data_IF_506899394054
#
_entry.id   IF_506899394054
#
_cell.length_a   1.000
_cell.length_b   1.000
_cell.length_c   1.000
_cell.angle_alpha   90.00
_cell.angle_beta   90.00
_cell.angle_gamma   90.00
#
_symmetry.space_group_name_H-M   'P 1'
#
loop_
_entity.id
_entity.type
_entity.pdbx_description
1 polymer ?
#
# COMPACT_ATOMS: atom_id res chain seq x y z
N UNK A 1 3.60 0.32 -12.18
CA UNK A 1 3.90 0.40 -13.08
C UNK A 1 3.26 -0.95 -13.84
N UNK A 2 3.34 -2.01 -13.31
CA UNK A 2 3.06 -3.39 -13.85
C UNK A 2 1.22 -3.02 -13.97
N UNK A 3 0.56 -2.50 -13.14
CA UNK A 3 -1.05 -2.47 -13.42
C UNK A 3 -1.49 -2.05 -14.49
N UNK A 4 -0.60 -0.99 -15.08
CA UNK A 4 -1.06 -0.08 -16.23
C UNK A 4 -0.72 -0.61 -17.46
N UNK A 5 0.88 -1.49 -17.97
CA UNK A 5 0.89 -2.57 -18.71
C UNK A 5 -0.21 -3.84 -18.68
N UNK A 6 -0.53 -4.27 -17.62
CA UNK A 6 -1.91 -4.58 -17.81
C UNK A 6 -2.76 -4.73 -18.40
N UNK A 7 -3.55 -3.11 -17.97
CA UNK A 7 -4.78 -2.76 -18.22
C UNK A 7 -4.74 -2.48 -19.38
N UNK A 8 -3.30 -2.31 -20.51
CA UNK A 8 -3.58 -1.95 -21.93
C UNK A 8 -3.20 -3.45 -22.55
N UNK A 9 -2.89 -4.71 -21.81
CA UNK A 9 -2.72 -5.63 -22.76
C UNK A 9 -3.88 -5.95 -22.86
N UNK A 10 -4.60 -6.01 -21.34
CA UNK A 10 -6.54 -6.59 -21.23
C UNK A 10 -7.00 -6.34 -22.10
N UNK A 11 -7.20 -4.71 -22.18
CA UNK A 11 -8.10 -4.45 -23.14
C UNK A 11 -7.53 -4.27 -24.71
N UNK A 12 -6.45 -4.20 -25.41
CA UNK A 12 -6.04 -4.69 -26.66
C UNK A 12 -6.80 -6.92 -26.44
N UNK A 13 -6.51 -7.02 -25.60
CA UNK A 13 -6.34 -8.47 -26.11
C UNK A 13 -7.82 -9.33 -25.95
N UNK A 14 -8.89 -8.27 -25.11
CA UNK A 14 -9.72 -9.08 -24.61
C UNK A 14 -11.22 -7.74 -24.82
N UNK A 15 -10.90 -6.59 -24.98
CA UNK A 15 -12.02 -5.60 -25.80
C UNK A 15 -11.98 -5.52 -27.29
N UNK A 16 -13.19 -5.17 -27.40
CA UNK A 16 -13.54 -5.13 -29.22
C UNK A 16 -13.37 -3.68 -29.34
N UNK A 17 -12.49 -3.52 -30.70
CA UNK A 17 -12.41 -2.38 -31.09
C UNK A 17 -13.45 -1.43 -31.13
N UNK A 18 -14.51 -1.68 -31.75
CA UNK A 18 -15.89 -0.80 -31.86
C UNK A 18 -15.99 -0.41 -30.29
N UNK A 19 -16.49 -1.26 -29.19
CA UNK A 19 -16.63 -0.95 -27.94
C UNK A 19 -15.25 0.35 -27.04
N UNK A 20 -13.88 0.21 -27.58
CA UNK A 20 -12.83 1.03 -27.23
C UNK A 20 -13.18 2.28 -28.60
N UNK A 21 -13.38 2.41 -29.42
CA UNK A 21 -13.68 3.81 -30.24
C UNK A 21 -14.71 4.42 -29.85
N UNK A 22 -16.16 3.60 -30.04
CA UNK A 22 -17.37 4.44 -29.42
C UNK A 22 -18.07 3.82 -28.15
N UNK A 23 -17.10 4.20 -26.56
CA UNK A 23 -17.89 3.83 -25.30
C UNK A 23 -19.10 3.64 -24.84
N UNK A 24 -20.12 4.73 -25.64
CA UNK A 24 -21.08 4.63 -24.87
C UNK A 24 -21.74 3.89 -25.55
N UNK A 25 -21.45 3.48 -26.68
CA UNK A 25 -22.68 2.13 -26.88
C UNK A 25 -22.15 0.63 -26.62
N UNK A 26 -21.07 0.92 -25.70
CA UNK A 26 -20.46 -0.63 -25.67
C UNK A 26 -21.51 -0.92 -24.39
N UNK A 27 -21.12 -2.26 -24.42
CA UNK A 27 -22.23 -3.13 -23.40
C UNK A 27 -21.04 -3.48 -22.45
N UNK A 28 -22.34 -3.35 -20.77
CA UNK A 28 -20.67 -3.83 -19.57
C UNK A 28 -20.15 -4.87 -19.68
N UNK A 29 -20.82 -5.73 -20.41
CA UNK A 29 -19.43 -7.46 -20.83
C UNK A 29 -18.29 -6.66 -21.64
N UNK A 30 -18.54 -5.93 -22.38
CA UNK A 30 -17.49 -5.63 -23.48
C UNK A 30 -16.17 -4.76 -22.46
N UNK A 31 -16.64 -4.03 -21.57
CA UNK A 31 -16.01 -3.48 -20.90
C UNK A 31 -15.38 -3.73 -19.60
N UNK A 32 -16.10 -5.17 -18.74
CA UNK A 32 -15.59 -5.90 -17.91
C UNK A 32 -14.39 -6.34 -17.87
N UNK A 33 -13.51 -6.40 -18.30
CA UNK A 33 -12.07 -6.93 -18.46
C UNK A 33 -11.13 -6.00 -18.16
N UNK A 34 -11.58 -4.58 -18.54
CA UNK A 34 -10.49 -3.77 -18.50
C UNK A 34 -11.02 -2.86 -16.69
N UNK A 35 -12.26 -3.19 -16.37
CA UNK A 35 -13.13 -3.16 -15.14
C UNK A 35 -12.56 -3.64 -14.01
N UNK A 36 -12.47 -4.71 -14.37
CA UNK A 36 -11.64 -5.90 -13.54
C UNK A 36 -10.70 -5.86 -13.07
N UNK A 37 -9.31 -5.35 -14.07
CA UNK A 37 -7.80 -4.85 -13.69
C UNK A 37 -8.00 -3.81 -13.09
N UNK A 38 -8.97 -2.51 -13.48
CA UNK A 38 -8.72 -1.55 -12.53
C UNK A 38 -9.33 -1.71 -11.03
N UNK A 39 -10.09 -2.53 -10.62
CA UNK A 39 -10.53 -2.61 -9.44
C UNK A 39 -9.66 -3.68 -8.63
N UNK A 40 -9.03 -4.69 -9.36
CA UNK A 40 -7.65 -5.33 -8.89
C UNK A 40 -7.01 -4.52 -8.40
N UNK A 41 -5.96 -3.14 -9.39
CA UNK A 41 -5.47 -2.47 -9.42
C UNK A 41 -5.53 -1.60 -7.63
N UNK A 42 -7.16 -1.09 -7.92
CA UNK A 42 -7.20 -1.01 -6.91
C UNK A 42 -6.93 -1.27 -5.40
N UNK A 43 -7.64 -2.64 -5.50
CA UNK A 43 -7.78 -3.31 -4.10
C UNK A 43 -6.10 -3.73 -3.63
N UNK A 44 -5.23 -3.86 -4.50
CA UNK A 44 -3.84 -4.13 -4.80
C UNK A 44 -3.30 -2.73 -4.19
N UNK A 45 -3.57 -1.39 -4.08
CA UNK A 45 -2.92 0.08 -4.04
C UNK A 45 -3.22 -0.02 -2.58
N UNK A 46 -4.51 -0.02 -1.99
CA UNK A 46 -5.39 0.06 -0.98
C UNK A 46 -4.90 -0.94 0.11
N UNK A 47 -4.50 -2.17 -0.36
CA UNK A 47 -3.95 -3.21 0.75
C UNK A 47 -2.53 -3.06 0.55
N UNK A 48 -1.34 -2.34 -0.14
CA UNK A 48 -0.34 -1.95 -0.07
C UNK A 48 -0.30 -0.69 0.96
N UNK A 49 -1.37 -0.04 1.01
CA UNK A 49 -1.42 1.47 2.00
C UNK A 49 -1.55 1.00 3.13
N UNK A 50 -2.94 0.05 3.18
CA UNK A 50 -2.91 -0.61 4.95
C UNK A 50 -1.72 -1.08 5.39
N UNK A 51 -1.17 -2.02 4.59
CA UNK A 51 0.14 -2.98 5.21
C UNK A 51 1.18 -1.80 5.43
N UNK A 52 1.17 -0.84 4.86
CA UNK A 52 2.53 0.36 4.97
C UNK A 52 1.91 1.07 6.29
N UNK A 53 0.80 1.64 6.63
CA UNK A 53 0.28 1.94 7.62
C UNK A 53 0.60 1.50 9.08
N UNK A 54 0.07 -0.12 8.98
CA UNK A 54 0.43 -0.70 9.93
C UNK A 54 1.86 -1.12 10.02
N UNK A 55 2.92 -0.87 9.52
CA UNK A 55 4.18 -1.53 10.16
C UNK A 55 4.66 -0.34 10.10
N UNK A 56 4.31 1.56 10.06
CA UNK A 56 4.26 2.52 10.53
C UNK A 56 4.19 2.45 11.96
N UNK A 57 2.93 2.14 12.29
CA UNK A 57 1.87 2.18 13.62
C UNK A 57 3.15 1.61 14.61
N UNK A 58 3.58 -0.35 13.62
CA UNK A 58 4.55 -1.10 14.52
C UNK A 58 5.49 -0.30 15.25
N UNK A 59 6.24 0.56 13.81
CA UNK A 59 7.88 0.97 14.20
C UNK A 59 7.48 2.03 15.31
N UNK A 60 6.50 2.87 15.36
CA UNK A 60 6.24 4.04 16.06
C UNK A 60 6.30 3.22 17.68
N UNK A 61 5.33 2.21 17.47
CA UNK A 61 4.90 1.47 18.66
C UNK A 61 5.90 0.89 19.52
N UNK A 62 7.30 1.05 19.87
CA UNK A 62 8.37 0.84 20.67
C UNK A 62 8.19 0.87 22.22
N UNK A 63 8.96 -0.03 22.95
CA UNK A 63 8.72 -0.18 24.85
C UNK A 63 10.00 0.03 24.72
N UNK A 64 10.36 0.93 26.07
CA UNK A 64 11.52 0.98 26.78
C UNK A 64 11.87 -0.74 27.27
N UNK A 65 13.35 -0.76 27.28
CA UNK A 65 13.40 -1.65 27.92
C UNK A 65 13.48 -2.30 29.15
N UNK A 66 13.67 -1.02 30.09
CA UNK A 66 13.95 -1.08 31.20
C UNK A 66 12.73 -0.91 31.83
N UNK A 67 11.62 -0.05 31.85
CA UNK A 67 10.23 0.47 32.50
C UNK A 67 8.99 -0.24 31.90
N UNK A 68 9.30 -0.82 30.22
CA UNK A 68 7.83 -1.06 29.56
C UNK A 68 7.01 -0.34 29.38
N UNK A 69 7.02 0.55 29.66
CA UNK A 69 6.08 1.40 28.86
C UNK A 69 6.27 2.37 27.22
N UNK A 70 5.29 3.06 26.57
CA UNK A 70 5.35 2.93 25.39
C UNK A 70 6.23 4.04 25.33
N UNK A 71 7.28 4.32 24.21
CA UNK A 71 8.38 5.06 23.85
C UNK A 71 8.20 5.16 22.60
N UNK A 72 8.32 6.51 21.79
CA UNK A 72 8.62 6.95 20.43
C UNK A 72 9.40 6.54 20.09
N UNK A 73 9.58 5.98 19.09
CA UNK A 73 10.69 5.11 18.43
C UNK A 73 11.95 6.39 17.89
N UNK A 74 11.90 7.88 17.98
CA UNK A 74 12.66 8.69 17.78
C UNK A 74 12.96 9.15 18.73
N UNK A 75 12.92 8.54 20.08
CA UNK A 75 13.81 9.60 21.08
C UNK A 75 14.77 9.07 21.64
N UNK A 76 16.16 9.87 21.86
CA UNK A 76 16.88 9.50 22.72
C UNK A 76 16.99 8.65 23.92
N UNK A 77 15.85 9.16 24.41
CA UNK A 77 15.58 8.52 26.64
C UNK A 77 14.41 8.20 26.77
N UNK A 78 14.10 7.83 27.88
CA UNK A 78 12.82 7.34 28.04
C UNK A 78 12.06 8.27 28.73
N UNK A 79 11.08 8.81 28.70
CA UNK A 79 10.79 10.34 29.33
C UNK A 79 10.16 9.67 30.34
N UNK A 80 9.83 8.31 30.82
CA UNK A 80 9.20 7.80 31.78
C UNK A 80 10.55 7.58 33.16
N UNK A 81 11.31 7.12 32.70
CA UNK A 81 12.35 6.76 33.66
C UNK A 81 13.96 6.91 33.54
N UNK A 82 13.84 7.62 32.21
CA UNK A 82 15.78 8.22 31.77
C UNK A 82 16.68 7.37 31.34
N UNK A 83 16.32 5.73 30.98
CA UNK A 83 17.04 5.38 30.45
C UNK A 83 16.94 5.70 28.88
N UNK A 84 18.36 5.30 28.35
CA UNK A 84 18.77 5.59 26.87
C UNK A 84 17.97 4.71 26.09
N UNK A 85 17.12 5.31 24.99
CA UNK A 85 16.41 4.30 23.87
C UNK A 85 17.72 4.11 22.62
N UNK A 86 17.21 2.36 23.01
CA UNK A 86 18.30 1.47 22.26
C UNK A 86 17.78 1.68 20.37
N UNK A 87 17.75 3.21 19.98
CA UNK A 87 17.90 3.00 18.81
C UNK A 87 17.78 2.30 17.85
N UNK A 88 17.29 1.16 16.64
CA UNK A 88 17.96 -0.05 15.76
C UNK A 88 18.73 0.51 15.48
N UNK A 89 19.62 2.08 15.03
CA UNK A 89 20.80 2.51 14.23
C UNK A 89 22.26 2.51 14.50
N UNK A 90 22.42 1.76 15.92
CA UNK A 90 24.05 1.44 16.23
C UNK A 90 24.40 0.27 15.45
N UNK A 91 24.23 0.58 14.06
CA UNK A 91 24.97 -0.24 12.70
C UNK A 91 25.47 0.76 11.94
N UNK A 92 26.22 1.43 12.06
CA UNK A 92 27.15 1.79 11.46
C UNK A 92 28.62 2.43 11.72
#
# INVERSE_FOLDING_TARGET
MGWVALSLLVGVAFVPESALANPGTAGVRDVAPIAAVGLASAIDAYALATRHNLRLEAERAVRCSNCYRELEADLAFCPWCGTEATTGDDAD
#
